data_IF_573490496101
#
_entry.id   IF_573490496101
#
_cell.length_a   1.000
_cell.length_b   1.000
_cell.length_c   1.000
_cell.angle_alpha   90.00
_cell.angle_beta   90.00
_cell.angle_gamma   90.00
#
_symmetry.space_group_name_H-M   'P 1'
#
loop_
_entity.id
_entity.type
_entity.pdbx_description
1 polymer ?
#
# COMPACT_ATOMS: atom_id res chain seq x y z
N UNK A 1 -20.90 -6.99 -11.65
CA UNK A 1 -19.43 -7.73 -10.71
C UNK A 1 -18.89 -6.32 -9.80
N UNK A 2 -19.30 -6.13 -9.29
CA UNK A 2 -18.28 -4.64 -8.15
C UNK A 2 -17.90 -5.81 -7.00
N UNK A 3 -16.41 -6.16 -7.19
CA UNK A 3 -15.59 -6.39 -6.27
C UNK A 3 -16.31 -5.61 -4.66
N UNK A 4 -16.80 -6.25 -3.79
CA UNK A 4 -16.91 -5.87 -3.15
C UNK A 4 -15.65 -4.79 -2.09
N UNK A 5 -15.47 -3.83 -2.19
CA UNK A 5 -14.19 -3.44 -1.75
C UNK A 5 -14.66 -3.59 -0.13
N UNK A 6 -14.04 -4.53 0.47
CA UNK A 6 -14.37 -4.75 2.36
C UNK A 6 -14.41 -3.68 2.27
N UNK A 7 -15.30 -3.09 3.29
CA UNK A 7 -15.12 -1.95 4.41
C UNK A 7 -14.37 -1.90 4.83
N UNK A 8 -13.46 -1.13 4.70
CA UNK A 8 -12.47 -1.36 5.87
C UNK A 8 -11.99 0.40 6.51
N UNK A 9 -12.29 0.63 7.40
CA UNK A 9 -12.22 1.99 8.29
C UNK A 9 -10.57 2.35 7.86
N UNK A 10 -10.81 3.32 6.90
CA UNK A 10 -9.10 3.84 6.74
C UNK A 10 -8.75 4.70 7.75
N UNK A 11 -7.73 4.69 8.53
CA UNK A 11 -7.41 5.42 9.43
C UNK A 11 -6.27 5.52 9.64
N UNK A 12 -5.08 5.29 8.61
CA UNK A 12 -3.99 6.65 8.01
C UNK A 12 -3.92 6.50 6.43
N UNK A 13 -3.09 7.61 6.19
CA UNK A 13 -2.15 7.87 4.48
C UNK A 13 -1.52 8.39 4.72
N UNK A 14 -0.59 8.11 3.67
CA UNK A 14 0.68 8.60 3.43
C UNK A 14 0.97 8.63 2.08
N UNK A 15 1.72 9.75 1.32
CA UNK A 15 1.71 9.50 -0.25
C UNK A 15 3.62 8.79 0.01
N UNK A 16 3.84 8.32 -1.44
CA UNK A 16 5.60 8.45 -2.08
C UNK A 16 6.01 9.46 -1.86
N UNK A 17 7.10 9.23 -2.04
CA UNK A 17 8.17 10.59 -2.56
C UNK A 17 8.26 11.34 -4.00
N UNK A 18 7.93 10.08 -4.99
CA UNK A 18 7.15 10.82 -6.05
C UNK A 18 6.03 10.83 -6.37
N UNK A 19 5.20 10.72 -5.45
CA UNK A 19 3.20 11.13 -6.12
C UNK A 19 2.70 10.11 -6.59
N UNK A 20 3.82 9.09 -6.85
CA UNK A 20 2.75 7.80 -7.55
C UNK A 20 2.20 6.91 -7.13
N UNK A 21 2.45 6.90 -5.67
CA UNK A 21 2.09 5.86 -4.76
C UNK A 21 1.08 6.63 -3.53
N UNK A 22 0.40 5.76 -3.01
CA UNK A 22 -0.46 6.38 -1.86
C UNK A 22 -0.84 4.96 -1.25
N UNK A 23 0.05 5.16 -0.16
CA UNK A 23 -0.07 4.09 1.37
C UNK A 23 -1.01 4.26 2.27
N UNK A 24 -1.94 3.01 2.58
CA UNK A 24 -3.38 3.30 3.06
C UNK A 24 -3.06 2.10 4.39
N UNK A 25 -3.54 2.38 5.17
CA UNK A 25 -3.62 1.89 6.85
C UNK A 25 -4.92 1.42 7.01
N UNK A 26 -5.55 0.41 7.64
CA UNK A 26 -7.06 0.35 8.13
C UNK A 26 -6.79 -0.49 9.24
N UNK A 27 -7.90 -0.34 9.40
CA UNK A 27 -8.19 -0.61 11.33
C UNK A 27 -7.87 -2.20 11.49
N UNK A 28 -8.04 -2.62 10.13
CA UNK A 28 -8.03 -4.56 10.43
C UNK A 28 -6.61 -4.66 10.44
N UNK A 29 -5.67 -3.71 10.20
CA UNK A 29 -4.31 -4.00 10.16
C UNK A 29 -3.47 -4.37 8.91
N UNK A 30 -4.24 -4.13 7.98
CA UNK A 30 -4.11 -4.09 6.56
C UNK A 30 -3.17 -2.73 6.09
N UNK A 31 -2.40 -2.86 5.21
CA UNK A 31 -1.53 -2.03 4.53
C UNK A 31 -2.06 -2.06 2.46
N UNK A 32 -2.46 -1.06 2.11
CA UNK A 32 -2.57 -0.97 1.05
C UNK A 32 -1.70 0.10 0.04
N UNK A 33 -1.34 -0.53 -0.90
CA UNK A 33 -0.61 0.52 -1.82
C UNK A 33 -1.54 0.62 -2.78
N UNK A 34 -2.03 2.37 -2.99
CA UNK A 34 -2.48 2.60 -4.49
C UNK A 34 -1.75 3.82 -5.38
N UNK A 35 -2.32 3.35 -6.87
CA UNK A 35 -1.88 4.62 -7.86
C UNK A 35 -2.67 5.44 -7.63
N UNK A 36 -1.53 6.57 -6.99
CA UNK A 36 -2.32 8.01 -6.84
C UNK A 36 -2.82 8.60 -8.11
N UNK A 37 -3.23 8.34 -9.00
CA UNK A 37 -3.40 8.78 -10.58
C UNK A 37 -4.81 8.35 -10.87
N UNK A 38 -4.79 6.95 -10.20
CA UNK A 38 -6.33 5.75 -10.74
C UNK A 38 -6.70 5.38 -9.57
N UNK A 39 -6.45 5.81 -8.37
CA UNK A 39 -6.78 4.83 -6.99
C UNK A 39 -7.01 3.09 -7.31
N UNK A 40 -6.46 2.47 -8.15
CA UNK A 40 -6.00 1.83 -8.82
C UNK A 40 -5.24 0.47 -7.39
N UNK A 41 -5.89 -0.64 -7.02
CA UNK A 41 -4.81 -1.24 -5.85
C UNK A 41 -3.89 -1.94 -6.92
N UNK A 42 -2.82 -1.16 -6.71
CA UNK A 42 -0.94 -2.32 -6.68
C UNK A 42 -0.57 -2.84 -6.01
N UNK A 43 -0.82 -3.00 -4.70
CA UNK A 43 -0.26 -3.79 -3.88
C UNK A 43 -0.84 -4.25 -2.68
N UNK A 44 -1.02 -5.50 -1.55
CA UNK A 44 -1.43 -5.87 -0.83
C UNK A 44 -0.82 -6.00 0.42
N UNK A 45 0.21 -5.47 1.41
CA UNK A 45 0.15 -6.02 2.36
C UNK A 45 -0.11 -7.37 3.50
N UNK A 46 0.59 -8.16 3.53
CA UNK A 46 -0.14 -9.01 4.82
C UNK A 46 -0.89 -7.97 6.18
N UNK A 47 -1.84 -9.17 6.28
CA UNK A 47 -2.64 -8.09 7.65
C UNK A 47 -1.91 -8.63 8.63
N UNK A 48 -1.71 -7.38 9.52
CA UNK A 48 -1.17 -7.07 10.86
C UNK A 48 -1.89 -7.25 11.73
N UNK A 49 -1.56 -7.51 13.07
CA UNK A 49 -2.44 -8.23 14.30
C UNK A 49 -3.01 -7.28 14.91
N UNK A 50 -2.97 -6.06 14.22
CA UNK A 50 -3.77 -4.64 15.64
C UNK A 50 -3.45 -3.51 14.32
N UNK A 51 -4.44 -2.03 14.80
CA UNK A 51 -5.21 -1.85 13.82
C UNK A 51 -4.00 -0.66 13.46
N UNK A 52 -3.67 -0.43 11.98
CA UNK A 52 -2.59 1.33 11.86
C UNK A 52 -2.99 2.37 11.92
N UNK A 53 -2.52 3.49 13.02
CA UNK A 53 -2.69 4.59 13.37
C UNK A 53 -1.66 5.25 13.02
N UNK A 54 -0.56 4.94 12.51
CA UNK A 54 -0.01 5.91 11.72
C UNK A 54 0.99 5.02 10.61
N UNK A 55 1.02 6.17 9.10
CA UNK A 55 1.44 5.53 8.17
C UNK A 55 3.09 6.56 8.00
N UNK A 56 3.94 6.35 7.89
CA UNK A 56 5.37 6.98 7.41
C UNK A 56 6.12 6.39 5.99
N UNK A 57 6.78 7.25 4.95
CA UNK A 57 7.01 6.42 3.90
C UNK A 57 8.93 7.23 3.78
N UNK A 58 9.74 6.22 3.89
CA UNK A 58 10.93 6.95 4.36
C UNK A 58 11.40 7.72 2.63
N UNK A 59 12.22 9.05 2.70
CA UNK A 59 12.79 9.31 1.56
C UNK A 59 13.42 8.79 1.22
N UNK A 60 14.24 7.56 1.26
CA UNK A 60 14.71 6.70 0.15
C UNK A 60 13.96 5.70 -0.93
N UNK A 61 12.36 6.20 0.04
CA UNK A 61 11.12 5.27 -1.04
C UNK A 61 11.56 3.44 -0.82
N UNK A 62 12.35 2.84 0.06
CA UNK A 62 12.74 1.97 0.23
C UNK A 62 11.78 0.87 1.79
N UNK A 63 11.34 1.74 2.18
CA UNK A 63 10.72 1.33 4.01
C UNK A 63 9.11 2.42 3.69
N UNK A 64 8.44 1.40 4.01
CA UNK A 64 7.19 1.87 5.12
C UNK A 64 6.87 1.59 6.09
N UNK A 65 7.07 2.34 6.68
CA UNK A 65 6.81 2.23 8.90
C UNK A 65 5.37 2.61 8.98
N UNK A 66 4.79 1.35 9.70
CA UNK A 66 3.52 1.69 9.84
C UNK A 66 3.56 1.57 12.23
N UNK A 67 2.77 2.48 12.46
CA UNK A 67 2.48 2.23 14.11
C UNK A 67 1.21 1.75 14.39
N UNK A 68 1.44 0.78 15.13
CA UNK A 68 -0.22 0.11 15.70
C UNK A 68 -0.51 0.60 17.09
N UNK A 69 -1.96 -0.14 16.68
CA UNK A 69 -2.36 0.59 18.00
C UNK A 69 -1.90 -0.14 19.30
N UNK A 70 -1.50 -1.03 19.09
CA UNK A 70 -0.82 -1.80 20.35
C UNK A 70 0.61 -1.02 20.74
N UNK A 71 1.32 -0.11 20.09
CA UNK A 71 2.32 0.62 20.34
C UNK A 71 3.68 -0.41 19.90
N UNK A 72 3.71 -0.99 18.74
CA UNK A 72 4.65 -1.58 17.97
C UNK A 72 4.55 -0.97 16.62
N UNK A 73 6.02 -1.25 16.33
CA UNK A 73 6.44 -0.11 14.92
C UNK A 73 6.34 -1.65 14.14
N UNK A 74 5.73 -1.77 12.81
CA UNK A 74 6.09 -2.60 11.38
C UNK A 74 6.79 -2.04 10.38
N UNK A 75 8.05 -2.37 10.07
CA UNK A 75 8.44 -1.75 8.53
C UNK A 75 8.34 -2.76 7.57
N UNK A 76 8.05 -2.07 6.48
CA UNK A 76 7.87 -3.00 5.06
C UNK A 76 8.86 -2.74 4.46
N UNK A 77 9.48 -3.83 3.80
CA UNK A 77 10.42 -3.23 2.39
C UNK A 77 9.35 -3.31 1.17
N UNK A 78 9.70 -2.20 0.77
CA UNK A 78 8.86 -1.81 -0.40
C UNK A 78 9.75 -1.06 -1.81
N UNK A 79 9.80 -1.76 -2.91
CA UNK A 79 10.27 -1.27 -4.36
C UNK A 79 9.05 -0.93 -5.06
N UNK A 80 8.83 0.21 -4.72
CA UNK A 80 7.80 0.97 -6.14
C UNK A 80 7.94 0.89 -7.55
N UNK A 81 9.79 0.46 -7.99
CA UNK A 81 9.98 0.60 -9.52
C UNK A 81 9.72 -1.15 -9.79
N UNK A 82 9.71 -2.24 -8.89
CA UNK A 82 9.12 -3.64 -9.43
C UNK A 82 7.78 -3.81 -9.23
N UNK A 83 6.59 -2.92 -8.56
CA UNK A 83 5.53 -2.76 -9.00
C UNK A 83 4.75 -2.01 -10.20
N UNK A 84 6.31 -0.92 -10.72
CA UNK A 84 5.86 -0.39 -11.69
C UNK A 84 5.84 -1.89 -12.63
N UNK A 85 7.06 -2.00 -13.18
CA UNK A 85 7.70 -3.29 -13.93
C UNK A 85 6.82 -4.47 -14.23
N UNK A 86 6.16 -5.00 -13.00
CA UNK A 86 5.46 -6.34 -13.17
C UNK A 86 4.27 -5.69 -14.01
N UNK A 87 3.81 -4.87 -13.73
CA UNK A 87 1.99 -4.06 -14.85
C UNK A 87 2.46 -3.92 -16.38
N UNK A 88 4.23 -3.63 -16.90
CA UNK A 88 4.67 -3.79 -17.86
C UNK A 88 4.40 -5.02 -18.38
N UNK A 89 4.97 -6.16 -17.82
CA UNK A 89 4.96 -7.39 -18.34
C UNK A 89 3.41 -8.09 -18.36
N UNK A 90 2.46 -7.30 -17.48
CA UNK A 90 0.69 -7.84 -17.61
C UNK A 90 0.34 -8.05 -18.67
N UNK A 91 0.75 -6.41 -18.93
CA UNK A 91 0.38 -5.89 -20.10
C UNK A 91 0.76 -6.13 -21.33
N UNK A 92 1.80 -6.49 -21.42
CA UNK A 92 2.06 -6.81 -22.83
C UNK A 92 1.62 -8.47 -23.01
N UNK A 93 1.28 -9.12 -21.99
CA UNK A 93 0.93 -10.94 -21.97
C UNK A 93 -0.64 -10.90 -22.59
N UNK A 94 -0.80 -9.89 -22.09
CA UNK A 94 -2.70 -9.70 -22.27
C UNK A 94 -2.83 -9.45 -24.05
N UNK A 95 -1.97 -9.23 -24.83
CA UNK A 95 -2.31 -8.71 -26.33
C UNK A 95 -1.47 -9.39 -27.11
N UNK A 96 -1.31 -11.02 -26.61
CA UNK A 96 -1.06 -12.25 -27.64
C UNK A 96 -2.44 -13.73 -27.07
#
# INVERSE_FOLDING_TARGET
MKDYIKIIKISSVAMSQDGQYLVVGGEKGTVFIYRSHDLSLAYTYPQCDASIRSLAVTQDQKYIIAGLSTGCLIVFNVNFNLITYRRKTEASNRNQ
#
